data_IF_533117803790
#
_entry.id   IF_533117803790
#
_cell.length_a   1.000
_cell.length_b   1.000
_cell.length_c   1.000
_cell.angle_alpha   90.00
_cell.angle_beta   90.00
_cell.angle_gamma   90.00
#
_symmetry.space_group_name_H-M   'P 1'
#
loop_
_entity.id
_entity.type
_entity.pdbx_description
1 polymer ?
#
# COMPACT_ATOMS: atom_id res chain seq x y z
N UNK A 1 8.93 3.29 -6.09
CA UNK A 1 7.72 2.13 -5.53
C UNK A 1 7.59 2.54 -3.91
N UNK A 2 5.89 2.76 -4.02
CA UNK A 2 5.37 2.70 -2.58
C UNK A 2 4.82 1.46 -2.18
N UNK A 3 4.96 1.35 -0.91
CA UNK A 3 3.88 0.25 -0.09
C UNK A 3 3.33 0.91 1.00
N UNK A 4 2.14 1.47 0.95
CA UNK A 4 0.96 1.63 1.94
C UNK A 4 -0.30 0.71 2.73
N UNK A 5 -0.01 1.16 3.76
CA UNK A 5 -1.30 0.39 4.76
C UNK A 5 -2.03 1.82 5.23
N UNK A 6 -3.50 1.80 4.63
CA UNK A 6 -3.93 2.50 5.33
C UNK A 6 -4.25 2.20 7.14
N UNK A 7 -4.60 3.39 7.62
CA UNK A 7 -4.27 2.87 9.35
C UNK A 7 -6.10 3.73 9.75
N UNK A 8 -6.53 2.80 10.06
CA UNK A 8 -8.63 2.88 11.06
C UNK A 8 -9.10 2.90 9.25
N UNK A 9 -10.38 2.44 9.41
CA UNK A 9 -11.31 2.84 8.54
C UNK A 9 -12.05 4.18 8.57
N UNK A 10 -11.84 5.20 9.76
CA UNK A 10 -12.61 6.29 9.75
C UNK A 10 -11.53 7.34 9.17
N UNK A 11 -10.03 7.32 9.32
CA UNK A 11 -9.22 7.99 8.72
C UNK A 11 -9.21 7.62 7.32
N UNK A 12 -9.52 6.22 6.63
CA UNK A 12 -9.31 5.85 5.23
C UNK A 12 -10.32 6.80 4.26
N UNK A 13 -11.64 6.63 5.54
CA UNK A 13 -13.28 7.57 4.49
C UNK A 13 -12.50 8.69 4.64
N UNK A 14 -12.48 9.77 5.92
CA UNK A 14 -11.89 10.92 5.53
C UNK A 14 -10.90 11.65 4.76
N UNK A 15 -9.56 10.63 4.77
CA UNK A 15 -8.86 11.25 3.94
C UNK A 15 -9.17 10.93 2.43
N UNK A 16 -9.96 10.46 2.08
CA UNK A 16 -10.17 9.18 0.85
C UNK A 16 -9.72 10.24 -0.56
N UNK A 17 -9.94 11.02 -0.86
CA UNK A 17 -9.70 12.17 -1.60
C UNK A 17 -8.02 12.62 -1.50
N UNK A 18 -7.44 12.82 -0.37
CA UNK A 18 -6.12 13.09 -0.20
C UNK A 18 -5.31 11.69 -0.44
N UNK A 19 -5.92 10.52 -0.56
CA UNK A 19 -4.66 9.65 -1.11
C UNK A 19 -5.25 9.09 -2.41
N UNK A 20 -6.23 9.76 -3.40
CA UNK A 20 -6.14 9.47 -4.49
C UNK A 20 -5.33 10.38 -5.72
N UNK A 21 -4.73 11.07 -5.01
CA UNK A 21 -3.62 12.27 -5.10
C UNK A 21 -2.28 11.74 -4.75
N UNK A 22 -2.29 11.21 -3.47
CA UNK A 22 -0.72 11.32 -2.85
C UNK A 22 0.53 10.68 -3.68
N UNK A 23 -0.18 9.69 -4.22
CA UNK A 23 0.69 8.59 -4.99
C UNK A 23 0.99 9.18 -6.24
N UNK A 24 0.93 9.88 -6.78
CA UNK A 24 1.03 10.28 -7.67
C UNK A 24 2.60 10.06 -8.70
N UNK A 25 3.76 10.28 -7.84
CA UNK A 25 4.93 10.15 -8.12
C UNK A 25 5.23 8.89 -7.95
N UNK A 26 4.82 7.92 -7.91
CA UNK A 26 5.29 6.50 -7.91
C UNK A 26 5.09 5.88 -8.48
N UNK A 27 6.16 5.05 -9.51
CA UNK A 27 5.70 4.40 -10.69
C UNK A 27 4.70 2.85 -10.10
N UNK A 28 5.07 2.30 -9.04
CA UNK A 28 4.51 1.25 -8.51
C UNK A 28 3.54 1.46 -6.96
N UNK A 29 2.56 0.63 -6.55
CA UNK A 29 2.07 1.65 -5.29
C UNK A 29 1.49 -0.34 -5.59
N UNK A 30 2.04 -0.64 -4.11
CA UNK A 30 1.37 -2.04 -3.28
C UNK A 30 0.46 -1.23 -1.94
N UNK A 31 -0.72 -1.30 -2.27
CA UNK A 31 -1.35 -0.73 -1.11
C UNK A 31 -2.30 -2.08 -0.31
N UNK A 32 -2.18 -2.18 0.74
CA UNK A 32 -2.51 -3.59 1.51
C UNK A 32 -4.17 -2.94 2.03
N UNK A 33 -4.38 -3.75 2.74
CA UNK A 33 -5.80 -3.86 3.24
C UNK A 33 -5.59 -2.86 4.78
N UNK A 34 -6.65 -2.18 5.16
CA UNK A 34 -7.24 -1.60 5.82
C UNK A 34 -6.36 -1.32 7.58
N UNK A 35 -5.24 -1.17 8.32
CA UNK A 35 -5.15 -1.96 9.51
C UNK A 35 -5.87 -1.08 10.80
N UNK A 36 -7.01 -1.91 11.33
CA UNK A 36 -7.96 -1.78 11.62
C UNK A 36 -7.62 -0.60 12.91
N UNK A 37 -6.59 -0.94 14.13
CA UNK A 37 -6.47 -0.30 15.26
C UNK A 37 -7.66 -0.22 16.31
N UNK A 38 -8.64 -1.58 16.44
CA UNK A 38 -9.20 -1.53 17.27
C UNK A 38 -10.68 -1.27 16.48
N UNK A 39 -10.90 -0.65 15.59
CA UNK A 39 -11.86 0.03 14.92
C UNK A 39 -12.82 -1.43 14.17
N UNK A 40 -14.34 -0.81 14.40
CA UNK A 40 -15.00 -2.06 13.41
C UNK A 40 -15.28 -2.00 11.81
N UNK A 41 -15.17 -2.93 11.27
CA UNK A 41 -14.94 -2.09 9.55
C UNK A 41 -16.17 -1.49 9.34
N UNK A 42 -16.16 -0.76 8.67
CA UNK A 42 -17.22 0.57 7.90
C UNK A 42 -17.50 0.04 6.31
N UNK A 43 -18.83 -0.58 6.17
CA UNK A 43 -19.34 -0.92 4.79
C UNK A 43 -18.91 0.44 3.75
N UNK A 44 -18.09 -0.56 2.47
CA UNK A 44 -17.70 0.43 1.11
C UNK A 44 -16.58 0.58 1.73
N UNK A 45 -15.67 0.85 2.99
CA UNK A 45 -14.07 1.41 3.06
C UNK A 45 -13.68 -0.23 3.51
N UNK A 46 -12.53 -0.20 2.44
CA UNK A 46 -11.50 -1.28 2.37
C UNK A 46 -10.22 -0.90 1.42
N UNK A 47 -9.22 -1.59 1.84
CA UNK A 47 -7.89 -1.33 1.02
C UNK A 47 -7.78 -1.41 -1.09
N UNK A 48 -9.18 -2.18 -0.76
CA UNK A 48 -9.48 -2.95 -2.23
C UNK A 48 -9.87 -1.80 -2.76
N UNK A 49 -11.20 -1.23 -2.37
CA UNK A 49 -12.17 -0.26 -2.75
C UNK A 49 -10.84 0.52 -2.88
N UNK A 50 -10.48 1.37 -1.82
CA UNK A 50 -9.56 2.81 -2.16
C UNK A 50 -8.24 2.07 -3.03
N UNK A 51 -7.49 1.08 -3.33
CA UNK A 51 -6.73 0.66 -4.45
C UNK A 51 -7.00 1.12 -6.13
N UNK A 52 -8.96 0.32 -6.03
CA UNK A 52 -9.57 0.84 -7.15
C UNK A 52 -9.36 2.16 -7.53
N UNK A 53 -9.97 2.90 -6.54
CA UNK A 53 -10.18 4.65 -6.73
C UNK A 53 -8.87 5.20 -6.85
N UNK A 54 -7.77 5.08 -6.06
CA UNK A 54 -6.31 5.09 -6.82
C UNK A 54 -5.69 4.70 -7.70
N UNK A 55 -6.06 3.82 -8.69
CA UNK A 55 -5.60 3.20 -9.67
C UNK A 55 -6.28 4.04 -10.94
N UNK A 56 -7.71 4.55 -10.51
CA UNK A 56 -8.20 5.34 -11.46
C UNK A 56 -7.68 6.70 -11.64
N UNK A 57 -7.04 7.13 -10.80
CA UNK A 57 -6.60 8.56 -10.46
C UNK A 57 -4.79 8.64 -10.62
N UNK A 58 -4.44 7.68 -10.73
CA UNK A 58 -2.69 7.29 -10.97
C UNK A 58 -2.42 7.57 -12.88
N UNK A 59 -1.09 7.83 -12.87
CA UNK A 59 -1.26 7.77 -14.73
C UNK A 59 -1.21 6.24 -14.64
N UNK A 60 -1.27 6.43 -16.59
CA UNK A 60 -1.90 5.24 -17.04
C UNK A 60 -0.49 4.49 -17.33
N UNK A 61 0.91 5.18 -16.91
CA UNK A 61 1.98 3.78 -16.77
C UNK A 61 2.77 3.68 -15.33
N UNK A 62 1.36 4.08 -14.43
CA UNK A 62 1.71 3.36 -12.89
C UNK A 62 1.15 2.26 -12.82
N UNK A 63 1.71 1.31 -12.19
CA UNK A 63 1.29 0.18 -11.54
C UNK A 63 0.57 0.61 -10.33
N UNK A 64 -0.85 0.00 -10.26
CA UNK A 64 -1.46 -0.53 -8.70
C UNK A 64 -1.48 -2.04 -8.31
N UNK A 65 -1.43 -2.35 -7.32
CA UNK A 65 -1.46 -3.46 -7.05
C UNK A 65 -2.00 -3.59 -5.47
N UNK A 66 -3.65 -4.19 -5.24
CA UNK A 66 -3.67 -4.55 -4.14
C UNK A 66 -3.25 -5.87 -3.11
N UNK A 67 -2.85 -6.07 -2.42
CA UNK A 67 -1.98 -7.20 -1.37
C UNK A 67 -3.03 -7.08 0.08
N UNK A 68 -3.39 -8.18 0.09
CA UNK A 68 -4.17 -8.23 1.70
C UNK A 68 -3.64 -7.97 2.54
N UNK A 69 -2.27 -8.65 2.55
CA UNK A 69 -1.57 -8.25 4.02
C UNK A 69 0.02 -8.18 3.59
N UNK A 70 0.56 -7.70 4.89
CA UNK A 70 1.89 -7.36 4.83
C UNK A 70 3.16 -8.58 4.23
N UNK A 71 2.39 -9.71 4.15
CA UNK A 71 3.17 -11.03 4.08
C UNK A 71 3.00 -11.07 2.06
N UNK A 72 1.99 -11.22 1.63
CA UNK A 72 1.86 -10.62 0.29
C UNK A 72 2.37 -9.67 -0.51
N UNK A 73 3.08 -8.73 0.39
CA UNK A 73 3.38 -7.36 0.09
C UNK A 73 4.60 -7.49 -0.29
N UNK A 74 5.35 -8.10 1.13
CA UNK A 74 6.86 -8.95 0.89
C UNK A 74 6.94 -9.98 -0.42
N UNK A 75 6.51 -10.90 -0.51
CA UNK A 75 6.39 -11.66 -1.67
C UNK A 75 6.17 -10.74 -3.19
N UNK A 76 5.42 -9.60 -3.07
CA UNK A 76 5.64 -9.12 -4.20
C UNK A 76 6.73 -8.08 -4.86
N UNK A 77 6.90 -7.57 -3.38
CA UNK A 77 8.37 -6.83 -4.28
C UNK A 77 9.75 -7.86 -3.93
N UNK A 78 9.60 -8.80 -3.76
CA UNK A 78 10.29 -10.12 -4.59
C UNK A 78 10.15 -10.23 -5.54
N UNK A 79 9.09 -10.23 -6.04
CA UNK A 79 8.80 -10.68 -7.68
C UNK A 79 9.29 -9.63 -8.63
N UNK A 80 8.73 -8.11 -8.12
CA UNK A 80 8.54 -6.90 -8.92
C UNK A 80 10.10 -5.75 -8.65
N UNK A 81 10.87 -6.13 -7.92
CA UNK A 81 11.68 -5.09 -7.34
C UNK A 81 13.08 -5.70 -8.17
N UNK A 82 13.83 -4.28 -8.57
CA UNK A 82 15.03 -4.82 -9.44
C UNK A 82 15.70 -3.39 -8.59
N UNK A 83 17.18 -4.11 -9.07
CA UNK A 83 18.30 -3.47 -8.12
C UNK A 83 18.19 -1.57 -8.75
N UNK A 84 18.76 -1.26 -7.95
CA UNK A 84 18.38 0.59 -7.73
C UNK A 84 17.16 1.00 -7.71
N UNK A 85 15.72 0.26 -7.20
CA UNK A 85 14.62 0.71 -6.73
C UNK A 85 14.57 0.87 -5.38
N UNK A 86 13.88 2.53 -5.29
CA UNK A 86 13.55 3.06 -4.15
C UNK A 86 12.45 2.20 -3.38
N UNK A 87 12.47 1.92 -2.39
CA UNK A 87 11.14 1.59 -1.61
C UNK A 87 10.72 2.07 -0.65
N UNK A 88 9.58 2.90 -0.29
CA UNK A 88 9.07 3.76 0.62
C UNK A 88 8.42 3.16 1.23
N UNK A 89 8.00 2.45 2.44
CA UNK A 89 6.95 2.46 3.53
C UNK A 89 6.17 3.32 4.04
N UNK A 90 5.01 3.36 3.91
CA UNK A 90 4.43 4.42 4.63
C UNK A 90 2.89 4.04 5.52
N UNK A 91 2.88 4.29 6.52
CA UNK A 91 1.57 3.77 7.40
C UNK A 91 2.05 3.60 9.13
N UNK A 92 0.57 3.62 10.03
CA UNK A 92 1.25 4.13 11.44
C UNK A 92 1.11 2.52 11.94
N UNK A 93 0.78 1.77 11.35
CA UNK A 93 0.44 0.12 11.91
C UNK A 93 1.46 -0.91 11.57
N UNK A 94 1.53 -2.21 11.41
CA UNK A 94 1.98 -3.39 11.31
C UNK A 94 3.18 -3.06 10.34
N UNK A 95 2.86 -2.27 9.68
CA UNK A 95 3.92 -2.00 8.02
C UNK A 95 4.92 -1.40 8.66
N UNK A 96 4.88 -0.57 9.68
CA UNK A 96 6.71 0.44 10.24
C UNK A 96 7.64 -0.87 10.57
N UNK A 97 7.01 -2.30 10.55
CA UNK A 97 8.68 -3.64 10.77
C UNK A 97 8.46 -3.84 9.05
N UNK A 98 8.16 -3.62 8.00
CA UNK A 98 8.33 -4.10 6.66
C UNK A 98 9.41 -4.02 6.00
N UNK A 99 10.12 -3.04 5.96
CA UNK A 99 11.33 -2.51 5.76
C UNK A 99 12.52 -3.15 6.46
N UNK A 100 12.51 -3.79 7.54
CA UNK A 100 13.84 -4.75 8.50
C UNK A 100 13.72 -6.15 7.37
N UNK A 101 12.62 -6.01 7.05
CA UNK A 101 12.04 -7.57 6.23
C UNK A 101 12.09 -7.64 4.68
N UNK A 102 12.41 -6.87 4.23
CA UNK A 102 12.88 -6.62 2.59
C UNK A 102 14.18 -6.62 2.30
N UNK A 103 15.37 -6.46 2.72
CA UNK A 103 16.19 -7.19 2.26
C UNK A 103 16.43 -8.76 2.48
N UNK A 104 15.71 -9.63 3.65
CA UNK A 104 15.03 -10.84 3.17
C UNK A 104 15.03 -11.31 2.06
N UNK A 105 13.73 -11.05 1.60
CA UNK A 105 13.04 -11.08 0.22
C UNK A 105 14.07 -11.18 -0.94
N UNK A 106 14.88 -9.82 -0.95
CA UNK A 106 15.00 -9.27 -2.26
C UNK A 106 16.61 -10.09 -2.50
N UNK A 107 17.10 -10.55 -1.37
CA UNK A 107 18.34 -11.59 -1.59
C UNK A 107 17.92 -13.24 -1.83
N UNK A 108 16.72 -13.24 -1.99
CA UNK A 108 16.27 -15.32 -2.18
C UNK A 108 16.34 -15.08 -3.74
#
# INVERSE_FOLDING_TARGET
MAVFQPHRYSRTMHCHDGFLSAFQGADVLLLTDIYAAGEEPIEGVSGEALAREVRKAMPQNSEVHFVADLDQALSKLGQISRSGDLILCMGAGSITRLPEQVPGVLRA
#
